data_IF_832850200389
#
_entry.id   IF_832850200389
#
_cell.length_a   1.000
_cell.length_b   1.000
_cell.length_c   1.000
_cell.angle_alpha   90.00
_cell.angle_beta   90.00
_cell.angle_gamma   90.00
#
_symmetry.space_group_name_H-M   'P 1'
#
loop_
_entity.id
_entity.type
_entity.pdbx_description
1 polymer ?
#
# COMPACT_ATOMS: atom_id res chain seq x y z
N UNK A 1 -23.45 18.40 21.83
CA UNK A 1 -22.09 18.29 21.06
C UNK A 1 -21.20 17.45 22.08
N UNK A 2 -21.36 16.38 21.96
CA UNK A 2 -19.95 15.49 22.27
C UNK A 2 -19.02 15.17 21.01
N UNK A 3 -18.05 16.69 21.48
CA UNK A 3 -16.58 16.03 20.59
C UNK A 3 -15.91 14.86 21.37
N UNK A 4 -15.36 13.66 20.39
CA UNK A 4 -14.92 12.57 21.07
C UNK A 4 -13.30 12.75 20.76
N UNK A 5 -12.71 13.71 21.30
CA UNK A 5 -11.40 14.21 21.32
C UNK A 5 -10.86 12.74 21.94
N UNK A 6 -10.24 11.81 20.93
CA UNK A 6 -9.43 11.31 21.80
C UNK A 6 -7.98 11.46 21.36
N UNK A 7 -7.25 12.18 22.13
CA UNK A 7 -5.91 12.79 21.89
C UNK A 7 -5.05 12.28 21.42
N UNK A 8 -5.34 10.33 21.32
CA UNK A 8 -3.73 9.73 20.83
C UNK A 8 -4.30 8.79 19.69
N UNK A 9 -5.14 9.17 18.55
CA UNK A 9 -5.44 8.27 17.33
C UNK A 9 -4.82 9.84 16.53
N UNK A 10 -4.58 8.55 15.64
CA UNK A 10 -3.93 9.38 14.49
C UNK A 10 -4.36 8.74 13.15
N UNK A 11 -4.93 9.21 12.54
CA UNK A 11 -5.26 8.43 11.01
C UNK A 11 -4.92 9.34 9.52
N UNK A 12 -4.83 8.89 9.23
CA UNK A 12 -4.47 8.90 7.55
C UNK A 12 -4.63 8.33 6.25
N UNK A 13 -4.43 8.70 4.97
CA UNK A 13 -5.15 8.43 4.40
C UNK A 13 -4.11 8.77 2.48
N UNK A 14 -3.94 7.77 2.32
CA UNK A 14 -2.73 8.19 1.12
C UNK A 14 -3.57 7.57 -0.39
N UNK A 15 -3.24 8.03 -1.49
CA UNK A 15 -3.90 7.60 -2.49
C UNK A 15 -2.04 8.25 -3.50
N UNK A 16 -2.50 7.27 -5.16
CA UNK A 16 -0.93 7.71 -5.77
C UNK A 16 -1.43 6.72 -6.92
N UNK A 17 -1.18 7.52 -8.25
CA UNK A 17 -0.50 6.72 -9.69
C UNK A 17 0.32 6.72 -10.31
N UNK A 18 0.66 5.66 -10.79
CA UNK A 18 1.99 5.60 -11.73
C UNK A 18 1.75 5.00 -12.89
N UNK A 19 2.65 5.38 -14.05
CA UNK A 19 2.54 5.06 -15.43
C UNK A 19 4.26 4.76 -15.46
N UNK A 20 3.97 3.35 -15.84
CA UNK A 20 5.45 2.95 -15.84
C UNK A 20 6.03 2.35 -17.62
N UNK A 21 6.52 2.72 -18.36
CA UNK A 21 6.92 2.66 -19.45
C UNK A 21 8.15 2.25 -19.69
N UNK A 22 8.70 0.85 -20.14
CA UNK A 22 9.85 -0.25 -20.23
C UNK A 22 10.37 0.39 -21.44
N UNK A 23 11.63 0.79 -21.62
CA UNK A 23 12.44 0.26 -23.39
C UNK A 23 12.90 -0.66 -23.69
N UNK A 24 13.21 -1.76 -22.70
CA UNK A 24 14.23 -3.01 -22.63
C UNK A 24 13.84 -3.77 -22.09
N UNK A 25 12.26 -3.69 -21.49
CA UNK A 25 11.82 -5.14 -21.01
C UNK A 25 10.57 -5.56 -22.05
N UNK A 26 10.42 -6.38 -22.59
CA UNK A 26 9.17 -7.10 -23.52
C UNK A 26 8.72 -7.82 -22.11
N UNK A 27 6.98 -7.27 -22.64
CA UNK A 27 5.81 -7.83 -21.87
C UNK A 27 5.94 -9.74 -22.31
N UNK A 28 4.97 -10.14 -21.15
CA UNK A 28 4.88 -11.90 -21.16
C UNK A 28 3.89 -11.88 -21.41
N UNK A 29 3.36 -13.48 -22.67
CA UNK A 29 2.14 -14.17 -22.04
C UNK A 29 1.75 -14.64 -20.94
N UNK A 30 0.74 -15.25 -21.01
CA UNK A 30 0.44 -16.40 -19.63
C UNK A 30 0.94 -17.47 -19.90
N UNK A 31 1.86 -18.56 -20.76
CA UNK A 31 2.69 -19.45 -20.91
C UNK A 31 4.55 -18.86 -20.65
N UNK A 32 4.86 -17.35 -20.91
CA UNK A 32 5.94 -17.03 -20.56
C UNK A 32 6.60 -17.01 -22.00
N UNK A 33 5.75 -16.83 -23.21
CA UNK A 33 6.49 -16.52 -24.44
C UNK A 33 6.62 -15.01 -24.29
N UNK A 34 7.70 -14.24 -24.44
CA UNK A 34 7.49 -13.00 -25.00
C UNK A 34 6.99 -12.29 -26.18
N UNK A 35 6.15 -11.00 -25.92
CA UNK A 35 5.39 -10.54 -27.09
C UNK A 35 6.50 -9.46 -27.69
N UNK A 36 5.67 -9.48 -28.54
CA UNK A 36 6.63 -8.11 -29.55
C UNK A 36 6.64 -6.61 -28.97
N UNK A 37 5.38 -6.50 -27.73
CA UNK A 37 5.46 -5.35 -27.12
C UNK A 37 6.06 -5.02 -25.94
N UNK A 38 6.54 -3.84 -25.67
CA UNK A 38 7.51 -3.59 -24.47
C UNK A 38 6.21 -3.34 -23.46
N UNK A 39 7.15 -3.67 -22.03
CA UNK A 39 6.09 -3.87 -20.57
C UNK A 39 5.54 -2.21 -20.75
N UNK A 40 4.50 -2.06 -20.43
CA UNK A 40 3.85 -0.91 -19.59
C UNK A 40 2.91 -1.32 -18.60
N UNK A 41 2.63 -0.63 -17.41
CA UNK A 41 2.34 -0.47 -16.24
C UNK A 41 1.67 1.04 -15.78
N UNK A 42 0.50 0.57 -15.36
CA UNK A 42 -0.36 1.63 -14.58
C UNK A 42 -1.03 0.91 -13.36
N UNK A 43 0.40 1.49 -12.61
CA UNK A 43 -0.41 1.78 -10.92
C UNK A 43 -1.15 2.36 -10.11
N UNK A 44 -2.06 2.08 -9.64
CA UNK A 44 -2.91 3.24 -8.55
C UNK A 44 -2.93 1.90 -7.35
N UNK A 45 -2.36 3.00 -6.22
CA UNK A 45 -2.64 2.51 -4.62
C UNK A 45 -3.71 3.22 -3.85
N UNK A 46 -3.83 2.85 -2.92
CA UNK A 46 -4.97 3.62 -1.99
C UNK A 46 -4.28 3.02 -0.62
N UNK A 47 -4.10 3.50 0.42
CA UNK A 47 -3.41 3.57 2.10
C UNK A 47 -4.23 3.65 2.63
N UNK A 48 -4.60 3.43 3.86
CA UNK A 48 -4.77 3.64 5.45
C UNK A 48 -4.14 3.37 6.25
N UNK A 49 -3.83 4.36 7.24
CA UNK A 49 -3.11 3.69 8.30
C UNK A 49 -3.89 4.38 9.63
N UNK A 50 -3.87 4.14 10.50
CA UNK A 50 -4.38 4.37 11.93
C UNK A 50 -3.26 3.65 13.23
N UNK A 51 -3.03 4.95 13.98
CA UNK A 51 -2.40 4.99 14.78
C UNK A 51 -2.75 5.04 16.09
N UNK A 52 -2.38 3.94 17.24
CA UNK A 52 -3.55 4.38 18.55
C UNK A 52 -1.94 4.14 19.70
N UNK A 53 -1.60 5.90 20.50
CA UNK A 53 -0.97 5.67 21.60
C UNK A 53 -1.50 4.86 23.01
N UNK A 54 -1.03 3.97 23.35
CA UNK A 54 -0.94 3.45 24.39
C UNK A 54 -0.61 3.37 25.98
N UNK A 55 -0.44 4.86 25.51
CA UNK A 55 0.48 5.83 26.91
C UNK A 55 -0.26 5.89 28.47
N UNK A 56 -1.23 5.00 28.81
CA UNK A 56 -1.69 4.57 29.95
C UNK A 56 -1.38 3.39 29.99
N UNK A 57 -0.78 2.67 29.36
CA UNK A 57 -0.11 0.93 29.11
C UNK A 57 1.11 1.63 29.94
N UNK A 58 1.85 1.97 28.87
CA UNK A 58 3.58 2.08 28.85
C UNK A 58 3.69 3.53 27.77
N UNK A 59 3.97 4.82 28.75
CA UNK A 59 4.49 5.99 27.99
C UNK A 59 5.40 5.71 26.72
N UNK A 60 4.84 5.66 26.05
CA UNK A 60 5.64 5.67 24.63
C UNK A 60 5.16 5.00 23.80
N UNK A 61 4.19 3.69 24.62
CA UNK A 61 3.98 2.87 23.83
C UNK A 61 2.56 2.87 22.54
N UNK A 62 2.75 2.38 21.32
CA UNK A 62 2.06 2.32 20.00
C UNK A 62 1.28 1.61 19.45
N UNK A 63 0.43 0.97 19.02
CA UNK A 63 -0.19 0.57 18.32
C UNK A 63 -0.79 0.88 16.77
N UNK A 64 0.22 0.55 15.56
CA UNK A 64 -0.41 1.19 14.35
C UNK A 64 -1.16 -0.08 13.66
N UNK A 65 -2.58 0.24 13.14
CA UNK A 65 -3.01 -0.34 11.65
C UNK A 65 -2.61 0.49 10.36
N UNK A 66 -2.17 -0.51 9.46
CA UNK A 66 -2.19 -0.22 7.98
C UNK A 66 -2.93 -1.14 6.99
N UNK A 67 -3.11 -0.71 6.28
CA UNK A 67 -3.94 -1.22 4.96
C UNK A 67 -3.27 -0.31 3.84
N UNK A 68 -2.83 -0.74 2.85
CA UNK A 68 -2.86 -0.91 1.15
C UNK A 68 -3.25 -1.80 0.73
N UNK A 69 -3.91 -1.09 -0.80
CA UNK A 69 -4.09 -1.16 -1.93
C UNK A 69 -4.01 -1.27 -3.15
N UNK A 70 -3.35 -2.52 -3.77
CA UNK A 70 -1.96 -1.83 -4.75
C UNK A 70 -2.30 -2.63 -6.36
N UNK A 71 -3.44 -2.32 -7.38
CA UNK A 71 -3.54 -2.80 -8.29
C UNK A 71 -2.04 -2.55 -9.28
N UNK A 72 -1.96 -3.29 -9.95
CA UNK A 72 -1.05 -2.63 -11.22
C UNK A 72 -1.96 -3.58 -12.74
N UNK A 73 -2.00 -2.32 -13.30
CA UNK A 73 -2.88 -3.08 -14.45
C UNK A 73 -1.61 -3.26 -15.76
N UNK A 74 -1.01 -4.44 -16.17
CA UNK A 74 -0.22 -4.43 -16.96
C UNK A 74 -0.26 -5.06 -18.23
N UNK A 75 0.13 -4.73 -19.32
CA UNK A 75 0.31 -5.94 -20.77
C UNK A 75 0.71 -7.77 -20.27
N UNK A 76 2.12 -7.03 -19.29
CA UNK A 76 2.52 -8.16 -19.06
C UNK A 76 1.93 -8.97 -17.93
N UNK A 77 1.76 -10.60 -18.86
CA UNK A 77 0.83 -11.54 -17.58
C UNK A 77 1.13 -11.40 -15.79
N UNK A 78 2.68 -11.70 -15.84
CA UNK A 78 2.91 -12.07 -14.59
C UNK A 78 3.16 -10.13 -13.37
N UNK A 79 2.75 -9.35 -14.28
CA UNK A 79 2.69 -7.92 -13.63
C UNK A 79 1.10 -7.43 -13.19
N UNK A 80 0.36 -8.03 -14.32
CA UNK A 80 -1.26 -7.81 -13.76
C UNK A 80 -1.48 -8.62 -12.43
N UNK A 81 -1.51 -7.64 -11.03
CA UNK A 81 -1.87 -8.05 -10.48
C UNK A 81 -2.25 -6.82 -9.20
N UNK A 82 -3.67 -7.65 -8.28
CA UNK A 82 -3.96 -6.74 -7.12
C UNK A 82 -3.71 -7.58 -5.88
N UNK A 83 -3.14 -6.72 -4.72
CA UNK A 83 -2.78 -7.05 -3.33
C UNK A 83 -3.51 -6.02 -2.95
N UNK A 84 -3.84 -7.15 -1.55
CA UNK A 84 -4.63 -6.08 -0.39
C UNK A 84 -3.29 -6.61 0.71
N UNK A 85 -2.83 -5.70 1.53
CA UNK A 85 -1.38 -5.47 2.16
C UNK A 85 -1.89 -5.20 3.75
N UNK A 86 -1.92 -6.17 4.51
CA UNK A 86 -2.14 -5.63 5.70
C UNK A 86 -0.99 -5.87 7.14
N UNK A 87 -0.80 -4.47 7.46
CA UNK A 87 0.07 -4.68 8.58
C UNK A 87 -0.40 -4.14 9.64
N UNK A 88 0.00 -4.82 11.00
CA UNK A 88 -0.02 -4.25 12.45
C UNK A 88 1.48 -4.51 13.03
N UNK A 89 1.33 -3.41 13.82
CA UNK A 89 2.65 -2.60 14.53
C UNK A 89 3.13 -2.17 15.71
N UNK A 90 3.55 -2.97 16.63
CA UNK A 90 3.84 -2.79 18.40
C UNK A 90 4.45 -2.18 18.35
N UNK A 91 4.73 -0.68 18.73
CA UNK A 91 6.00 -0.27 18.59
C UNK A 91 6.16 0.70 20.06
N UNK A 92 7.21 1.15 20.26
CA UNK A 92 7.96 1.91 21.44
C UNK A 92 8.73 3.35 21.26
N UNK A 93 8.07 4.18 21.62
CA UNK A 93 9.12 5.50 21.50
C UNK A 93 9.53 5.77 22.55
N UNK A 94 10.56 6.29 22.66
CA UNK A 94 11.97 6.39 23.91
C UNK A 94 11.94 7.95 23.78
#
# INVERSE_FOLDING_TARGET
MSYLFLPNIMGKISGRYEIRNYTDLPAADENGNELDEMRQDNQYSIGASLEFGLDQILSGLYLSLNYNYIKNISNDYFYDYNNQIYAITLGFDF
#
